data_IF_084295466622
#
_entry.id   IF_084295466622
#
_cell.length_a   1.000
_cell.length_b   1.000
_cell.length_c   1.000
_cell.angle_alpha   90.00
_cell.angle_beta   90.00
_cell.angle_gamma   90.00
#
_symmetry.space_group_name_H-M   'P 1'
#
loop_
_entity.id
_entity.type
_entity.pdbx_description
1 polymer ?
#
# COMPACT_ATOMS: atom_id res chain seq x y z
N UNK A 1 4.84 -15.93 -4.34
CA UNK A 1 4.11 -15.17 -3.47
C UNK A 1 2.49 -14.89 -3.02
N UNK A 2 1.72 -14.62 -2.29
CA UNK A 2 0.90 -14.34 -1.96
C UNK A 2 0.04 -13.67 -2.31
N UNK A 3 -1.32 -13.19 -2.70
CA UNK A 3 -1.97 -12.30 -2.94
C UNK A 3 -3.41 -12.15 -1.64
N UNK A 4 -2.69 -10.98 -0.73
CA UNK A 4 -3.81 -10.85 0.14
C UNK A 4 -4.35 -9.01 0.40
N UNK A 5 -5.12 -9.30 0.73
CA UNK A 5 -5.92 -7.69 1.74
C UNK A 5 -5.32 -7.54 2.67
N UNK A 6 -5.00 -5.98 2.84
CA UNK A 6 -4.34 -5.91 4.65
C UNK A 6 -4.61 -4.42 4.63
N UNK A 7 -5.57 -4.13 6.13
CA UNK A 7 -5.47 -2.82 6.46
C UNK A 7 -4.10 -2.36 6.58
N UNK A 8 -3.99 -1.32 6.01
CA UNK A 8 -2.09 -0.44 6.50
C UNK A 8 -2.59 0.95 7.12
N UNK A 9 -2.06 1.60 7.80
CA UNK A 9 -1.89 2.59 8.67
C UNK A 9 -0.35 3.90 8.18
N UNK A 10 -1.01 4.90 7.61
CA UNK A 10 0.43 5.80 7.45
C UNK A 10 0.88 6.73 8.36
N UNK A 11 2.11 6.79 8.43
CA UNK A 11 2.90 7.70 9.63
C UNK A 11 2.37 8.86 9.62
N UNK A 12 2.37 9.55 8.12
CA UNK A 12 1.48 10.49 8.05
C UNK A 12 0.22 10.58 6.89
N UNK A 13 -0.15 11.55 7.25
CA UNK A 13 -1.05 11.80 5.68
C UNK A 13 -1.26 12.04 4.34
N UNK A 14 -0.92 11.54 3.56
CA UNK A 14 -0.65 11.44 2.24
C UNK A 14 -1.63 11.64 1.24
N UNK A 15 -2.09 12.42 -0.04
CA UNK A 15 -2.70 12.11 -0.62
C UNK A 15 -3.38 11.17 -1.12
N UNK A 16 -4.28 10.49 -1.33
CA UNK A 16 -4.63 8.85 -2.34
C UNK A 16 -5.79 8.68 -2.80
N UNK A 17 -5.97 7.76 -3.99
CA UNK A 17 -7.29 7.94 -4.72
C UNK A 17 -7.63 6.13 -4.23
N UNK A 18 -8.74 5.31 -4.44
CA UNK A 18 -8.79 4.50 -4.78
C UNK A 18 -8.25 3.82 -6.05
N UNK A 19 -7.94 2.73 -6.46
CA UNK A 19 -6.70 2.43 -7.86
C UNK A 19 -4.96 2.71 -7.43
N UNK A 20 -5.07 3.93 -6.96
CA UNK A 20 -3.35 4.01 -7.02
C UNK A 20 -2.95 2.73 -6.44
N UNK A 21 -1.57 3.01 -7.46
CA UNK A 21 -0.49 1.81 -7.21
C UNK A 21 0.93 2.10 -6.67
N UNK A 22 0.71 1.34 -5.58
CA UNK A 22 2.01 1.27 -5.01
C UNK A 22 3.19 0.09 -4.80
N UNK A 23 4.17 0.22 -4.43
CA UNK A 23 5.55 -0.67 -3.75
C UNK A 23 5.67 -0.36 -2.74
N UNK A 24 6.16 -1.64 -2.22
CA UNK A 24 6.15 -1.82 -1.13
C UNK A 24 7.34 -2.26 -0.50
N UNK A 25 8.71 -1.76 -0.11
CA UNK A 25 10.06 -1.48 0.28
C UNK A 25 10.20 -1.63 1.76
N UNK A 26 11.32 -2.70 1.55
CA UNK A 26 12.32 -3.09 3.09
C UNK A 26 13.61 -3.61 2.69
N UNK A 27 14.55 -2.66 3.69
CA UNK A 27 16.13 -2.57 3.52
C UNK A 27 16.60 -2.24 2.33
N UNK A 28 15.80 -1.25 1.66
CA UNK A 28 16.13 -0.67 0.07
C UNK A 28 15.73 -2.02 -1.00
N UNK A 29 15.35 -2.38 -0.84
CA UNK A 29 14.51 -3.58 -1.95
C UNK A 29 13.16 -3.66 -2.24
N UNK A 30 12.82 -3.74 -3.57
CA UNK A 30 10.96 -4.11 -3.15
C UNK A 30 10.66 -5.70 -3.04
N UNK A 31 9.78 -5.75 -1.92
CA UNK A 31 9.08 -6.97 -1.27
C UNK A 31 7.94 -7.28 -1.97
N UNK A 32 7.39 -6.22 -2.56
CA UNK A 32 5.94 -6.26 -3.07
C UNK A 32 5.20 -5.37 -3.52
N UNK A 33 4.36 -5.27 -4.37
CA UNK A 33 3.00 -4.55 -4.81
C UNK A 33 1.89 -4.42 -5.15
N UNK A 34 1.37 -3.09 -4.58
CA UNK A 34 -0.22 -3.32 -4.49
C UNK A 34 -1.09 -1.83 -5.27
N UNK A 35 -2.32 -2.16 -4.89
CA UNK A 35 -3.18 -1.22 -5.29
C UNK A 35 -3.88 -0.94 -4.29
N UNK A 36 -4.39 0.31 -3.88
CA UNK A 36 -5.52 0.45 -2.90
C UNK A 36 -7.25 0.60 -3.47
N UNK A 37 -7.59 -0.05 -2.39
CA UNK A 37 -9.08 -0.86 -2.55
C UNK A 37 -9.95 0.09 -2.25
N UNK A 38 -9.42 0.79 -0.53
CA UNK A 38 -10.51 1.87 0.00
C UNK A 38 -9.84 2.26 1.01
N UNK A 39 -10.13 3.62 0.94
CA UNK A 39 -9.68 4.71 1.78
C UNK A 39 -10.52 4.49 3.40
N UNK A 40 -9.70 4.51 4.46
CA UNK A 40 -10.51 4.26 5.50
C UNK A 40 -9.83 5.83 6.70
N UNK A 41 -11.04 6.23 7.14
CA UNK A 41 -11.28 7.62 7.86
C UNK A 41 -10.69 7.69 9.52
#
# INVERSE_FOLDING_TARGET
GDNVVMGVELIVPVAMEEGLRFAIREGGRTVGAGVVTKIQD
#
